data_IF_508194344123
#
_entry.id   IF_508194344123
#
_cell.length_a   1.000
_cell.length_b   1.000
_cell.length_c   1.000
_cell.angle_alpha   90.00
_cell.angle_beta   90.00
_cell.angle_gamma   90.00
#
_symmetry.space_group_name_H-M   'P 1'
#
loop_
_entity.id
_entity.type
_entity.pdbx_description
1 polymer ?
#
# COMPACT_ATOMS: atom_id res chain seq x y z
N UNK A 1 19.85 -1.15 44.95
CA UNK A 1 20.09 -0.75 43.66
C UNK A 1 19.20 -2.49 42.84
N UNK A 2 18.15 -1.88 41.80
CA UNK A 2 17.45 -2.60 40.76
C UNK A 2 17.01 -1.77 39.60
N UNK A 3 18.21 -2.12 38.73
CA UNK A 3 17.87 -1.21 37.33
C UNK A 3 16.93 -2.16 36.98
N UNK A 4 15.28 -2.16 36.91
CA UNK A 4 14.97 -2.65 35.73
C UNK A 4 14.96 -2.15 34.17
N UNK A 5 15.62 -2.66 33.83
CA UNK A 5 15.52 -2.39 32.01
C UNK A 5 14.77 -2.34 31.58
N UNK A 6 14.58 -1.16 31.41
CA UNK A 6 13.43 -0.80 30.36
C UNK A 6 14.10 -1.18 28.87
N UNK A 7 13.25 -1.83 28.22
CA UNK A 7 13.03 -2.27 26.90
C UNK A 7 12.62 -1.20 26.04
N UNK A 8 13.79 -0.56 25.44
CA UNK A 8 13.41 0.41 24.44
C UNK A 8 13.79 -0.43 23.25
N UNK A 9 12.06 -0.64 22.86
CA UNK A 9 11.77 -1.27 21.50
C UNK A 9 11.67 -0.47 20.70
N UNK A 10 12.71 0.02 20.00
CA UNK A 10 12.95 0.94 18.65
C UNK A 10 11.54 0.94 18.10
N UNK A 11 10.82 1.51 18.51
CA UNK A 11 9.19 1.74 17.11
C UNK A 11 9.81 2.40 16.24
N UNK A 12 9.83 2.29 15.10
CA UNK A 12 10.11 2.56 13.48
C UNK A 12 9.08 3.15 13.20
N UNK A 13 9.48 4.92 13.64
CA UNK A 13 8.36 6.10 13.27
C UNK A 13 8.80 6.63 11.94
N UNK A 14 8.19 6.55 10.67
CA UNK A 14 7.81 7.70 9.70
C UNK A 14 8.00 9.28 10.37
N UNK A 15 8.33 9.68 9.98
CA UNK A 15 8.11 11.27 10.37
C UNK A 15 8.24 12.15 8.76
N UNK A 16 7.06 13.13 8.96
CA UNK A 16 7.04 13.82 7.46
C UNK A 16 6.67 15.39 8.30
N UNK A 17 7.74 15.96 8.20
CA UNK A 17 7.37 17.83 8.96
C UNK A 17 7.34 18.70 7.76
N UNK A 18 6.39 19.22 8.01
CA UNK A 18 5.96 20.47 7.07
C UNK A 18 6.15 21.71 8.29
N UNK A 19 6.11 22.90 7.48
CA UNK A 19 6.04 24.48 8.08
C UNK A 19 5.44 24.68 9.06
N UNK A 20 4.36 23.59 9.09
CA UNK A 20 3.00 24.22 9.88
C UNK A 20 2.69 22.94 11.05
N UNK A 21 3.12 21.35 10.50
CA UNK A 21 2.98 20.26 11.43
C UNK A 21 4.49 18.92 11.30
N UNK A 22 4.94 18.68 12.93
CA UNK A 22 5.37 17.54 12.32
C UNK A 22 4.61 15.89 12.46
N UNK A 23 4.54 14.81 11.48
CA UNK A 23 3.48 14.00 11.11
C UNK A 23 4.55 12.56 11.83
N UNK A 24 3.91 12.00 12.71
CA UNK A 24 4.90 10.97 12.73
C UNK A 24 3.92 9.24 12.61
N UNK A 25 3.93 8.52 11.96
CA UNK A 25 3.09 7.57 11.42
C UNK A 25 3.86 6.05 12.09
N UNK A 26 3.29 5.26 13.05
CA UNK A 26 4.27 3.80 12.97
C UNK A 26 3.76 2.84 11.62
N UNK A 27 5.24 2.43 11.48
CA UNK A 27 5.10 1.38 10.66
C UNK A 27 4.23 0.29 10.86
N UNK A 28 3.51 -0.14 9.29
CA UNK A 28 2.66 -1.37 9.70
C UNK A 28 3.33 -2.48 9.53
N UNK A 29 3.07 -3.02 10.25
CA UNK A 29 3.59 -4.90 9.87
C UNK A 29 3.37 -5.38 9.09
N UNK A 30 4.48 -6.03 8.51
CA UNK A 30 3.91 -7.21 6.99
C UNK A 30 3.11 -7.92 7.29
N UNK A 31 2.81 -8.52 8.38
CA UNK A 31 1.83 -9.87 8.28
C UNK A 31 0.53 -9.32 8.16
N UNK A 32 0.16 -7.56 8.61
CA UNK A 32 -1.40 -7.21 8.42
C UNK A 32 -1.52 -6.71 6.69
N UNK A 33 -0.47 -6.71 6.16
CA UNK A 33 -0.59 -6.34 4.78
C UNK A 33 -0.50 -7.62 3.83
N UNK A 34 -0.28 -9.03 4.21
CA UNK A 34 -0.93 -10.09 3.15
C UNK A 34 -1.90 -10.76 3.59
N UNK A 35 -2.90 -10.18 4.36
CA UNK A 35 -4.22 -11.40 4.68
C UNK A 35 -5.38 -10.90 3.60
N UNK A 36 -5.28 -9.49 3.28
CA UNK A 36 -6.01 -8.78 1.88
C UNK A 36 -6.03 -8.96 0.79
N UNK A 37 -4.84 -9.92 0.18
CA UNK A 37 -4.26 -9.61 -1.14
C UNK A 37 -5.05 -11.09 -1.82
N UNK A 38 -6.28 -10.61 -1.90
CA UNK A 38 -7.44 -11.80 -2.75
C UNK A 38 -7.33 -10.96 -4.26
N UNK A 39 -7.00 -11.28 -5.59
CA UNK A 39 -6.98 -11.06 -6.57
C UNK A 39 -8.17 -10.85 -7.34
N UNK A 40 -8.30 -9.38 -7.63
CA UNK A 40 -9.51 -8.68 -8.45
C UNK A 40 -8.77 -8.18 -9.50
N UNK A 41 -9.46 -8.78 -10.62
CA UNK A 41 -8.98 -8.03 -12.08
C UNK A 41 -9.36 -7.04 -11.99
N UNK A 42 -8.21 -5.56 -12.86
CA UNK A 42 -8.43 -4.29 -12.43
C UNK A 42 -9.47 -4.05 -14.23
N UNK A 43 -10.52 -3.02 -13.69
CA UNK A 43 -10.39 -2.23 -14.54
C UNK A 43 -9.65 -1.08 -14.72
N UNK A 44 -9.12 -0.54 -16.32
CA UNK A 44 -8.60 0.64 -16.32
C UNK A 44 -9.31 1.87 -15.62
N UNK A 45 -8.58 2.53 -15.31
CA UNK A 45 -9.44 3.74 -14.88
C UNK A 45 -9.96 4.79 -16.41
N UNK A 46 -10.94 4.31 -16.54
CA UNK A 46 -11.18 5.18 -17.33
C UNK A 46 -11.39 6.79 -16.55
N UNK A 47 -10.53 7.67 -17.57
CA UNK A 47 -11.21 8.95 -17.59
C UNK A 47 -12.02 9.41 -18.08
N UNK A 48 -13.27 9.16 -17.93
CA UNK A 48 -14.62 9.43 -18.13
C UNK A 48 -15.11 10.03 -17.72
N UNK A 49 -15.10 11.34 -17.77
CA UNK A 49 -15.72 12.50 -16.59
C UNK A 49 -17.46 12.43 -17.01
N UNK A 50 -17.62 11.45 -15.26
CA UNK A 50 -19.24 11.46 -15.31
C UNK A 50 -19.60 11.51 -13.72
N UNK A 51 -18.56 11.49 -13.12
CA UNK A 51 -18.84 11.49 -11.35
C UNK A 51 -17.68 12.60 -10.96
N UNK A 52 -19.07 13.72 -10.45
CA UNK A 52 -17.99 14.84 -10.21
C UNK A 52 -17.86 14.89 -8.50
N UNK A 53 -17.95 13.80 -7.71
CA UNK A 53 -18.03 13.99 -6.86
C UNK A 53 -16.90 13.17 -5.91
N UNK A 54 -15.68 14.14 -5.19
CA UNK A 54 -14.76 14.09 -4.95
C UNK A 54 -15.02 13.13 -4.23
N UNK A 55 -15.59 12.54 -2.78
CA UNK A 55 -15.53 11.57 -2.38
C UNK A 55 -15.39 10.36 -3.06
N UNK A 56 -16.27 9.71 -4.13
CA UNK A 56 -16.13 8.57 -4.62
C UNK A 56 -15.01 8.95 -5.60
N UNK A 57 -14.26 9.49 -6.53
CA UNK A 57 -13.61 9.37 -6.71
C UNK A 57 -12.05 8.95 -5.76
N UNK A 58 -12.31 9.80 -4.71
CA UNK A 58 -10.95 9.85 -3.79
C UNK A 58 -11.58 8.37 -3.16
N UNK A 59 -12.58 7.47 -2.68
CA UNK A 59 -12.87 6.09 -2.73
C UNK A 59 -11.81 5.32 -3.43
N UNK A 60 -12.14 5.83 -4.69
CA UNK A 60 -11.78 4.56 -5.95
C UNK A 60 -10.13 4.98 -6.16
N UNK A 61 -9.35 5.75 -5.81
CA UNK A 61 -8.45 6.36 -5.33
C UNK A 61 -7.57 5.32 -4.42
N UNK A 62 -7.97 5.33 -3.41
CA UNK A 62 -7.49 4.79 -1.99
C UNK A 62 -7.47 3.33 -2.18
N UNK A 63 -8.51 2.83 -2.83
CA UNK A 63 -9.05 1.50 -2.64
C UNK A 63 -7.49 0.80 -3.96
N UNK A 64 -7.49 1.78 -5.13
CA UNK A 64 -5.95 1.34 -5.74
C UNK A 64 -5.05 1.21 -5.20
N UNK A 65 -4.86 3.00 -4.25
CA UNK A 65 -3.58 2.48 -3.56
C UNK A 65 -3.21 1.48 -2.41
N UNK A 66 -4.37 1.08 -1.62
CA UNK A 66 -4.18 -0.16 -0.73
C UNK A 66 -4.32 -1.20 -1.27
N UNK A 67 -4.53 -1.80 -2.44
CA UNK A 67 -4.39 -2.65 -3.18
C UNK A 67 -2.79 -2.79 -3.72
N UNK A 68 -2.48 -2.03 -4.38
CA UNK A 68 -1.02 -1.33 -5.35
C UNK A 68 0.23 -1.68 -3.71
N UNK A 69 -0.09 -1.08 -2.77
CA UNK A 69 0.65 -1.13 -1.43
C UNK A 69 0.92 -2.71 -1.00
N UNK A 70 -0.19 -3.43 -1.08
CA UNK A 70 -0.16 -5.32 -1.01
C UNK A 70 0.35 -5.78 -2.44
N UNK A 71 0.58 -5.21 -3.08
CA UNK A 71 1.25 -5.89 -4.72
C UNK A 71 2.28 -5.69 -4.49
N UNK A 72 2.75 -4.33 -4.21
CA UNK A 72 4.16 -3.80 -4.63
C UNK A 72 4.98 -4.55 -2.96
N UNK A 73 4.58 -4.55 -2.14
CA UNK A 73 5.03 -5.33 -0.49
C UNK A 73 5.19 -6.94 -1.16
N UNK A 74 4.51 -7.91 -1.94
CA UNK A 74 4.47 -8.84 -2.58
C UNK A 74 5.53 -8.70 -3.82
N UNK A 75 5.16 -7.77 -4.39
CA UNK A 75 6.87 -8.15 -5.23
C UNK A 75 8.49 -7.82 -4.80
N UNK A 76 8.20 -6.97 -3.99
CA UNK A 76 9.56 -6.36 -3.44
C UNK A 76 9.80 -7.83 -2.27
N UNK A 77 9.40 -8.48 -1.40
CA UNK A 77 9.49 -9.45 -0.92
C UNK A 77 10.10 -11.02 -1.66
N UNK A 78 9.23 -11.04 -2.97
CA UNK A 78 9.68 -11.93 -3.98
C UNK A 78 11.14 -11.79 -4.88
N UNK A 79 11.07 -10.46 -5.36
CA UNK A 79 12.43 -9.61 -5.43
C UNK A 79 13.61 -10.28 -4.60
N UNK A 80 13.61 -9.74 -2.91
CA UNK A 80 14.65 -10.00 -1.98
C UNK A 80 14.56 -11.56 -1.83
N UNK A 81 13.71 -12.11 -2.30
CA UNK A 81 13.73 -13.86 -1.79
C UNK A 81 14.94 -14.43 -3.23
N UNK A 82 14.41 -14.03 -4.60
CA UNK A 82 15.07 -14.46 -5.75
C UNK A 82 16.28 -13.84 -5.64
N UNK A 83 16.70 -12.41 -5.24
CA UNK A 83 18.10 -11.70 -5.13
C UNK A 83 18.98 -12.38 -4.03
N UNK A 84 18.01 -13.07 -2.90
CA UNK A 84 18.81 -13.81 -2.46
C UNK A 84 19.74 -15.53 -2.72
N UNK A 85 18.81 -15.48 -3.52
CA UNK A 85 18.87 -17.28 -4.15
C UNK A 85 20.10 -16.51 -5.20
N UNK A 86 20.40 -15.62 -5.70
CA UNK A 86 21.87 -15.12 -6.59
C UNK A 86 22.26 -14.31 -5.92
N UNK A 87 23.46 -15.02 -5.70
CA UNK A 87 24.88 -14.44 -5.36
C UNK A 87 25.43 -13.44 -6.62
N UNK A 88 25.66 -11.68 -5.71
CA UNK A 88 26.46 -10.76 -6.42
C UNK A 88 27.06 -10.77 -7.98
N UNK A 89 26.03 -10.83 -8.95
CA UNK A 89 26.52 -10.98 -10.59
C UNK A 89 27.00 -12.60 -10.57
N UNK A 90 25.79 -13.17 -11.04
CA UNK A 90 26.02 -14.42 -11.80
C UNK A 90 26.41 -15.76 -11.09
N UNK A 91 26.81 -15.76 -9.86
CA UNK A 91 26.93 -16.97 -9.00
C UNK A 91 25.42 -17.23 -8.22
N UNK A 92 24.93 -18.63 -8.45
CA UNK A 92 23.50 -18.76 -7.84
C UNK A 92 24.03 -18.86 -5.87
N UNK A 93 23.87 -18.35 -5.13
CA UNK A 93 24.40 -18.63 -3.74
C UNK A 93 23.77 -19.78 -3.16
N UNK A 94 24.95 -20.74 -3.43
CA UNK A 94 24.84 -22.27 -2.85
C UNK A 94 24.11 -22.84 -0.88
N UNK A 95 23.26 -22.57 -1.02
CA UNK A 95 22.64 -23.45 -0.02
C UNK A 95 21.64 -24.26 -0.16
N UNK A 96 20.97 -24.02 -1.36
CA UNK A 96 20.04 -24.59 -1.58
C UNK A 96 20.03 -25.76 -2.64
N UNK A 97 20.97 -25.53 -3.58
CA UNK A 97 21.43 -26.42 -4.87
C UNK A 97 22.82 -27.07 -4.85
N UNK A 98 23.59 -26.97 -3.70
CA UNK A 98 24.51 -27.32 -2.76
C UNK A 98 24.45 -28.98 -2.46
N UNK A 99 23.38 -29.51 -2.57
CA UNK A 99 22.69 -30.76 -1.88
C UNK A 99 22.68 -31.19 -3.00
N UNK A 100 22.15 -31.58 -4.01
CA UNK A 100 21.87 -32.18 -5.41
C UNK A 100 20.42 -32.61 -5.51
N UNK A 101 19.41 -31.90 -4.89
CA UNK A 101 18.02 -31.87 -5.37
C UNK A 101 17.51 -31.73 -6.85
N UNK A 102 16.90 -33.17 -7.48
CA UNK A 102 16.86 -33.52 -8.40
C UNK A 102 15.38 -33.46 -8.56
N UNK A 103 14.73 -33.30 -7.47
CA UNK A 103 13.32 -33.22 -7.48
C UNK A 103 12.88 -31.62 -6.81
N UNK A 104 11.55 -31.02 -7.43
CA UNK A 104 11.27 -30.11 -7.03
C UNK A 104 10.27 -30.14 -5.90
N UNK A 105 9.76 -30.90 -5.03
CA UNK A 105 9.33 -31.37 -4.04
C UNK A 105 10.03 -31.11 -3.05
N UNK A 106 11.36 -31.54 -3.20
CA UNK A 106 12.84 -31.54 -1.93
C UNK A 106 12.96 -30.10 -2.41
N UNK A 107 12.93 -29.28 -3.30
CA UNK A 107 13.43 -27.95 -3.46
C UNK A 107 12.95 -26.86 -2.81
N UNK A 108 10.88 -27.11 -2.95
CA UNK A 108 9.97 -26.49 -1.98
C UNK A 108 10.45 -26.59 -0.94
N UNK A 109 10.55 -27.87 -0.36
CA UNK A 109 10.33 -28.07 1.63
C UNK A 109 11.40 -27.63 1.96
N UNK A 110 12.66 -28.03 1.17
CA UNK A 110 13.87 -27.08 2.08
C UNK A 110 14.20 -25.71 1.83
N UNK A 111 13.32 -24.81 0.49
CA UNK A 111 13.36 -23.23 0.72
C UNK A 111 11.81 -22.70 1.65
N UNK A 112 10.87 -23.21 1.76
CA UNK A 112 10.38 -23.33 2.92
C UNK A 112 10.78 -23.16 4.48
N UNK A 113 12.02 -24.18 4.71
CA UNK A 113 12.71 -24.10 5.82
C UNK A 113 13.78 -23.21 6.19
N UNK A 114 14.00 -22.90 5.29
CA UNK A 114 15.58 -22.09 5.20
C UNK A 114 15.33 -20.62 4.96
N UNK A 115 14.41 -19.92 4.36
CA UNK A 115 13.85 -18.74 3.89
C UNK A 115 12.60 -18.23 4.29
N UNK A 116 11.89 -17.47 5.17
CA UNK A 116 11.02 -16.44 5.53
C UNK A 116 9.96 -16.32 4.24
N UNK A 117 9.19 -17.17 3.36
CA UNK A 117 8.63 -16.98 2.30
C UNK A 117 7.20 -17.64 2.42
N UNK A 118 6.22 -16.74 1.92
CA UNK A 118 4.91 -17.70 1.90
C UNK A 118 4.81 -18.55 0.66
N UNK A 119 3.68 -19.59 1.42
CA UNK A 119 4.07 -20.34 0.19
C UNK A 119 3.31 -20.57 -1.21
N UNK A 120 2.97 -19.20 -1.16
CA UNK A 120 1.77 -18.43 -2.03
C UNK A 120 3.17 -18.12 -3.33
N UNK A 121 4.01 -17.34 -2.92
CA UNK A 121 5.16 -16.91 -3.44
C UNK A 121 5.97 -17.37 -4.16
N UNK A 122 6.22 -19.11 -3.78
CA UNK A 122 7.59 -19.79 -3.71
C UNK A 122 6.50 -20.45 -4.80
N UNK A 123 5.71 -20.76 -4.70
CA UNK A 123 4.89 -21.59 -6.23
C UNK A 123 4.93 -20.92 -7.49
N UNK A 124 4.37 -19.24 -6.95
CA UNK A 124 4.54 -18.71 -8.13
C UNK A 124 6.06 -18.34 -8.56
N UNK A 125 6.90 -18.49 -8.06
CA UNK A 125 8.62 -18.61 -8.10
C UNK A 125 9.18 -19.79 -8.86
N UNK A 126 8.77 -21.18 -8.38
CA UNK A 126 8.93 -21.93 -8.82
C UNK A 126 8.27 -22.51 -10.44
N UNK A 127 6.81 -21.73 -10.40
CA UNK A 127 6.03 -22.07 -11.55
C UNK A 127 6.61 -22.18 -12.90
N UNK A 128 6.59 -23.39 -13.15
CA UNK A 128 7.36 -23.69 -14.95
C UNK A 128 8.64 -24.11 -14.76
N UNK A 129 9.33 -24.38 -13.68
CA UNK A 129 10.76 -24.89 -13.57
C UNK A 129 10.11 -26.28 -14.23
N UNK A 130 11.20 -27.24 -14.42
CA UNK A 130 11.03 -28.31 -14.88
C UNK A 130 12.50 -28.99 -14.86
N UNK A 131 12.90 -29.64 -13.82
CA UNK A 131 13.86 -30.75 -14.03
C UNK A 131 14.10 -31.94 -14.32
N UNK A 132 14.87 -32.44 -15.29
CA UNK A 132 14.60 -33.96 -15.57
C UNK A 132 15.63 -34.86 -14.51
N UNK A 133 14.63 -35.77 -14.48
CA UNK A 133 15.20 -36.91 -13.87
C UNK A 133 16.73 -37.68 -13.45
N UNK A 134 17.03 -37.64 -14.87
CA UNK A 134 18.48 -37.94 -15.16
C UNK A 134 19.66 -36.56 -15.76
N UNK A 135 19.10 -35.42 -15.19
CA UNK A 135 19.71 -34.39 -15.14
C UNK A 135 21.47 -34.39 -14.46
N UNK A 136 22.40 -33.76 -14.88
CA UNK A 136 23.56 -33.87 -14.19
C UNK A 136 23.53 -32.79 -13.23
N UNK A 137 23.72 -32.77 -11.90
CA UNK A 137 24.01 -31.52 -10.86
C UNK A 137 23.98 -30.02 -11.84
N UNK A 138 25.52 -30.27 -12.55
CA UNK A 138 25.53 -29.07 -13.36
C UNK A 138 24.24 -28.30 -14.19
N UNK A 139 24.40 -29.19 -14.64
CA UNK A 139 22.90 -28.78 -15.69
C UNK A 139 21.34 -28.26 -14.63
N UNK A 140 21.52 -29.02 -13.80
CA UNK A 140 20.24 -28.75 -12.93
C UNK A 140 20.57 -27.18 -12.07
N UNK A 141 21.87 -27.20 -11.58
CA UNK A 141 21.94 -26.12 -11.42
C UNK A 141 22.17 -24.84 -12.05
N UNK A 142 22.33 -25.26 -13.27
CA UNK A 142 22.20 -23.89 -14.16
C UNK A 142 20.78 -24.24 -14.90
N UNK A 143 20.09 -24.74 -14.91
CA UNK A 143 18.53 -24.27 -15.30
C UNK A 143 17.64 -23.62 -14.13
N UNK A 144 17.94 -24.20 -13.19
CA UNK A 144 17.49 -23.24 -11.55
C UNK A 144 17.82 -21.92 -11.72
N UNK A 145 19.44 -21.49 -11.93
CA UNK A 145 19.89 -20.22 -11.78
C UNK A 145 19.47 -19.83 -12.89
N UNK A 146 19.23 -20.33 -14.38
CA UNK A 146 18.45 -19.00 -15.77
C UNK A 146 16.62 -18.87 -15.11
N UNK A 147 16.03 -20.16 -14.71
CA UNK A 147 14.45 -19.99 -13.98
C UNK A 147 14.88 -18.50 -12.94
N UNK A 148 15.37 -18.66 -12.17
CA UNK A 148 15.12 -18.03 -10.76
C UNK A 148 16.05 -16.00 -11.74
N UNK A 149 16.71 -16.32 -12.42
CA UNK A 149 16.93 -15.25 -13.47
C UNK A 149 15.61 -14.52 -14.15
N UNK A 150 14.89 -15.29 -15.09
CA UNK A 150 13.98 -15.19 -15.42
C UNK A 150 12.82 -14.54 -14.57
N UNK A 151 12.16 -15.40 -13.65
CA UNK A 151 11.44 -14.85 -12.27
C UNK A 151 12.13 -13.32 -11.99
N UNK A 152 13.42 -13.25 -11.69
CA UNK A 152 13.58 -11.84 -11.33
C UNK A 152 13.50 -10.60 -12.27
N UNK A 153 13.39 -10.93 -13.60
CA UNK A 153 13.25 -10.02 -14.28
C UNK A 153 12.08 -9.69 -14.78
N UNK A 154 11.18 -10.84 -14.95
CA UNK A 154 9.58 -10.69 -14.87
C UNK A 154 9.02 -9.85 -13.64
N UNK A 155 9.34 -10.25 -11.87
CA UNK A 155 9.15 -9.49 -11.16
C UNK A 155 9.18 -8.17 -11.02
N UNK A 156 11.08 -7.40 -11.50
CA UNK A 156 11.49 -6.41 -11.34
C UNK A 156 10.33 -6.00 -12.80
N UNK A 157 9.86 -6.19 -13.79
CA UNK A 157 9.01 -5.37 -14.67
C UNK A 157 7.95 -5.13 -13.77
N UNK A 158 7.20 -6.54 -13.26
CA UNK A 158 6.05 -5.80 -12.80
C UNK A 158 5.65 -4.95 -11.85
N UNK A 159 7.12 -5.64 -11.21
CA UNK A 159 7.72 -4.22 -10.04
C UNK A 159 7.30 -2.44 -10.44
N UNK A 160 8.35 -2.23 -11.58
CA UNK A 160 8.20 -1.12 -12.11
C UNK A 160 6.66 -0.58 -12.94
N UNK A 161 6.27 -1.57 -13.04
CA UNK A 161 4.93 -1.37 -13.69
C UNK A 161 3.82 -0.76 -12.27
N UNK A 162 4.15 -1.42 -11.26
CA UNK A 162 3.00 -1.76 -10.29
C UNK A 162 3.59 0.00 -9.25
N UNK A 163 4.89 0.33 -9.18
CA UNK A 163 5.16 1.68 -9.01
C UNK A 163 4.77 2.71 -9.44
N UNK A 164 4.59 2.42 -11.19
CA UNK A 164 4.09 3.69 -12.01
C UNK A 164 2.70 3.92 -11.87
N UNK A 165 1.89 2.90 -11.90
CA UNK A 165 0.39 2.79 -11.35
C UNK A 165 0.36 3.86 -10.26
N UNK A 166 0.70 3.15 -9.61
CA UNK A 166 1.13 3.75 -7.64
C UNK A 166 1.33 5.02 -7.87
N UNK A 167 2.05 5.44 -8.17
CA UNK A 167 2.74 7.48 -8.50
C UNK A 167 1.15 8.12 -9.24
N UNK A 168 0.70 7.27 -9.82
CA UNK A 168 -0.78 7.84 -11.14
C UNK A 168 -1.62 7.92 -9.73
N UNK A 169 -2.28 6.86 -8.89
CA UNK A 169 -2.82 7.46 -8.29
C UNK A 169 -2.30 7.96 -6.98
N UNK A 170 -0.85 8.28 -6.97
CA UNK A 170 -0.50 9.32 -5.68
C UNK A 170 -1.17 10.57 -6.28
N UNK A 171 -0.31 11.02 -7.20
CA UNK A 171 -0.81 12.38 -8.22
C UNK A 171 -2.13 12.41 -8.25
N UNK A 172 -2.96 11.78 -8.68
CA UNK A 172 -4.39 11.84 -8.28
C UNK A 172 -5.21 12.01 -7.22
N UNK A 173 -4.55 11.33 -5.96
CA UNK A 173 -5.23 11.98 -4.41
C UNK A 173 -4.67 13.48 -4.08
N UNK A 174 -3.44 13.62 -5.30
CA UNK A 174 -2.75 15.14 -4.44
C UNK A 174 -3.70 15.96 -5.27
N UNK A 175 -4.69 15.85 -6.71
CA UNK A 175 -5.30 16.80 -7.23
C UNK A 175 -6.70 16.56 -6.78
N UNK A 176 -6.87 15.46 -6.54
CA UNK A 176 -8.49 15.81 -5.99
C UNK A 176 -8.46 16.63 -4.28
N UNK A 177 -7.33 16.32 -3.68
CA UNK A 177 -7.06 17.21 -2.47
C UNK A 177 -6.94 18.81 -2.79
N UNK A 178 -6.35 19.16 -3.57
CA UNK A 178 -5.81 20.27 -4.10
C UNK A 178 -7.14 21.14 -4.43
N UNK A 179 -7.61 20.44 -5.68
CA UNK A 179 -9.20 21.09 -6.13
C UNK A 179 -10.02 21.40 -4.82
N UNK A 180 -10.19 20.14 -4.09
CA UNK A 180 -11.31 20.37 -2.47
C UNK A 180 -10.54 22.13 -1.89
N UNK A 181 -9.15 21.50 -1.33
CA UNK A 181 -8.73 22.70 -0.60
C UNK A 181 -8.38 23.92 -0.98
N UNK A 182 -8.99 24.26 -2.45
CA UNK A 182 -9.08 25.55 -3.11
C UNK A 182 -10.77 26.21 -2.68
N UNK A 183 -11.94 24.73 -2.95
CA UNK A 183 -13.05 25.47 -2.63
C UNK A 183 -12.53 25.87 -0.96
N UNK A 184 -12.14 25.00 -0.33
CA UNK A 184 -12.23 25.22 0.93
C UNK A 184 -11.65 26.52 1.97
N UNK A 185 -10.32 27.04 1.15
CA UNK A 185 -9.67 28.13 0.78
C UNK A 185 -10.63 28.95 0.49
N UNK A 186 -11.79 29.20 -0.47
CA UNK A 186 -12.39 30.03 -0.92
C UNK A 186 -13.79 30.52 0.17
N UNK A 187 -14.30 29.47 0.67
CA UNK A 187 -15.30 29.40 2.01
C UNK A 187 -14.30 30.29 2.87
N UNK A 188 -13.21 29.74 3.26
CA UNK A 188 -12.53 30.11 4.75
C UNK A 188 -12.05 31.84 4.58
N UNK A 189 -11.59 32.24 3.29
CA UNK A 189 -11.13 33.93 3.37
C UNK A 189 -12.48 34.54 3.32
N UNK A 190 -13.90 34.23 2.85
CA UNK A 190 -14.66 34.94 3.07
C UNK A 190 -15.31 34.96 4.71
N UNK A 191 -14.75 33.98 5.28
CA UNK A 191 -15.50 34.05 6.50
C UNK A 191 -15.00 35.36 7.48
N UNK A 192 -14.81 36.39 8.48
CA UNK A 192 -14.89 36.93 9.05
C UNK A 192 -13.60 36.47 10.42
N UNK A 193 -12.25 37.09 9.66
CA UNK A 193 -11.79 36.09 11.08
C UNK A 193 -12.07 36.52 12.67
N UNK A 194 -11.71 35.44 13.54
CA UNK A 194 -12.52 35.63 14.99
C UNK A 194 -11.29 35.89 15.74
N UNK A 195 -11.30 36.33 17.10
CA UNK A 195 -10.07 37.22 17.38
C UNK A 195 -9.04 36.10 18.08
N UNK A 196 -9.26 34.44 17.61
CA UNK A 196 -8.36 33.32 17.97
C UNK A 196 -7.82 33.23 16.38
N UNK A 197 -8.07 33.80 15.12
CA UNK A 197 -7.52 33.40 14.38
C UNK A 197 -8.59 33.10 12.99
N UNK A 198 -8.10 32.20 11.79
CA UNK A 198 -9.46 31.31 10.95
C UNK A 198 -9.79 30.04 11.62
N UNK A 199 -11.23 30.62 11.64
CA UNK A 199 -11.96 28.73 11.99
C UNK A 199 -11.72 28.20 10.45
N UNK A 200 -10.81 26.96 11.03
CA UNK A 200 -10.81 25.38 10.18
C UNK A 200 -12.23 24.91 10.22
N UNK A 201 -12.72 24.61 11.37
CA UNK A 201 -13.92 24.09 11.24
C UNK A 201 -15.51 24.45 10.00
N UNK A 202 -15.59 23.27 9.52
CA UNK A 202 -16.84 23.15 8.61
C UNK A 202 -17.86 22.38 8.68
N UNK A 203 -19.17 23.22 8.58
CA UNK A 203 -20.77 22.72 9.25
C UNK A 203 -20.78 21.80 7.53
N UNK A 204 -21.70 21.05 7.81
CA UNK A 204 -22.02 20.01 6.81
C UNK A 204 -22.96 20.35 5.46
N UNK A 205 -22.99 21.68 5.72
CA UNK A 205 -23.14 22.30 4.25
C UNK A 205 -22.43 22.61 3.56
N UNK A 206 -21.25 23.40 4.23
CA UNK A 206 -19.47 23.59 3.56
C UNK A 206 -18.78 22.47 3.03
N UNK A 207 -18.89 21.63 3.96
CA UNK A 207 -18.28 20.04 3.49
C UNK A 207 -18.86 19.62 2.61
N UNK A 208 -20.02 19.66 1.67
CA UNK A 208 -20.75 19.13 1.03
C UNK A 208 -20.50 20.23 -0.19
N UNK A 209 -20.12 21.15 -0.44
CA UNK A 209 -20.24 21.97 -0.95
C UNK A 209 -18.42 21.95 -1.51
N UNK A 210 -17.22 21.67 -0.40
CA UNK A 210 -16.00 21.45 -0.78
C UNK A 210 -15.91 20.31 -0.86
N UNK A 211 -16.50 19.14 -0.97
CA UNK A 211 -15.68 17.35 -1.32
C UNK A 211 -17.28 17.59 -2.19
N UNK A 212 -18.13 18.62 -3.01
CA UNK A 212 -18.72 18.31 -4.28
C UNK A 212 -19.15 17.07 -4.59
N UNK A 213 -20.08 16.09 -3.35
CA UNK A 213 -20.54 15.41 -3.36
C UNK A 213 -21.87 15.13 -3.27
N UNK A 214 -22.76 14.76 -3.97
CA UNK A 214 -24.34 14.05 -3.80
C UNK A 214 -25.17 13.49 -2.74
N UNK A 215 -23.46 12.18 -2.06
CA UNK A 215 -24.17 11.08 -1.21
C UNK A 215 -24.33 11.83 0.01
N UNK A 216 -25.12 12.20 0.76
CA UNK A 216 -25.34 12.67 1.90
C UNK A 216 -25.39 11.22 2.39
N UNK A 217 -25.45 9.92 2.49
CA UNK A 217 -25.55 8.79 3.48
C UNK A 217 -23.92 8.59 3.60
N UNK A 218 -22.63 8.89 2.87
CA UNK A 218 -21.65 8.91 3.47
C UNK A 218 -21.00 10.19 4.12
N UNK A 219 -21.56 11.57 3.40
CA UNK A 219 -21.16 12.93 4.58
C UNK A 219 -22.05 12.63 5.71
N UNK A 220 -23.12 12.01 6.18
CA UNK A 220 -23.75 11.90 7.43
C UNK A 220 -22.84 11.01 8.22
N UNK A 221 -21.99 9.27 7.60
CA UNK A 221 -21.10 8.85 8.29
C UNK A 221 -20.02 9.42 8.49
N UNK A 222 -19.03 10.07 7.61
CA UNK A 222 -18.25 11.08 7.89
C UNK A 222 -18.61 12.13 9.03
N UNK A 223 -19.30 12.75 9.30
CA UNK A 223 -19.61 13.57 10.68
C UNK A 223 -20.12 12.60 11.39
N UNK A 224 -20.38 11.41 11.58
CA UNK A 224 -20.58 10.75 12.94
C UNK A 224 -19.30 9.80 13.32
N UNK A 225 -18.42 9.79 12.10
CA UNK A 225 -16.84 9.72 12.73
C UNK A 225 -15.82 10.88 13.23
N UNK A 226 -16.41 11.80 12.77
CA UNK A 226 -15.76 12.89 12.96
C UNK A 226 -15.95 14.32 13.70
N UNK A 227 -17.38 14.75 13.73
CA UNK A 227 -17.89 15.41 14.95
C UNK A 227 -18.40 14.93 16.40
N UNK A 228 -17.03 14.90 17.30
CA UNK A 228 -17.13 14.72 18.54
C UNK A 228 -17.66 14.93 19.31
N UNK A 229 -17.89 16.61 18.87
CA UNK A 229 -18.61 17.79 20.23
C UNK A 229 -20.39 17.42 19.54
N UNK A 230 -20.72 17.29 18.38
CA UNK A 230 -21.98 17.04 18.11
C UNK A 230 -22.13 18.22 18.10
N UNK A 231 -21.89 19.10 17.77
CA UNK A 231 -22.18 20.42 17.13
C UNK A 231 -22.45 20.76 15.80
N UNK A 232 -22.01 19.43 14.65
CA UNK A 232 -22.56 19.74 13.82
C UNK A 232 -21.57 20.45 12.98
N UNK A 233 -20.56 20.14 13.19
CA UNK A 233 -18.98 21.11 12.91
C UNK A 233 -17.86 19.82 13.19
N UNK A 234 -16.84 19.89 11.66
CA UNK A 234 -15.77 18.65 11.54
C UNK A 234 -14.51 19.92 11.50
N UNK A 235 -13.23 18.88 11.87
CA UNK A 235 -12.09 19.80 11.17
C UNK A 235 -11.94 19.44 10.35
N UNK A 236 -11.22 20.03 9.09
CA UNK A 236 -11.41 20.32 8.05
C UNK A 236 -9.81 19.12 7.71
N UNK A 237 -8.82 19.60 8.71
CA UNK A 237 -7.39 18.88 8.69
C UNK A 237 -7.23 17.43 8.82
N UNK A 238 -8.49 17.36 10.23
CA UNK A 238 -9.09 16.32 10.81
C UNK A 238 -9.73 15.13 9.56
N UNK A 239 -10.46 15.54 8.90
CA UNK A 239 -10.87 14.86 7.56
C UNK A 239 -10.05 14.78 6.62
N UNK A 240 -8.99 15.67 6.19
CA UNK A 240 -7.65 15.14 5.10
C UNK A 240 -6.50 14.36 5.70
N UNK A 241 -6.12 14.09 6.56
CA UNK A 241 -5.78 12.92 7.70
C UNK A 241 -6.48 11.62 7.39
N UNK A 242 -7.77 11.42 7.83
CA UNK A 242 -8.31 10.67 8.03
C UNK A 242 -9.00 10.03 6.35
N UNK A 243 -9.17 10.37 5.45
CA UNK A 243 -9.99 10.38 4.48
C UNK A 243 -9.90 9.43 3.75
N UNK A 244 -8.66 8.54 3.81
CA UNK A 244 -8.41 7.00 3.43
C UNK A 244 -9.08 5.71 4.26
N UNK A 245 -9.38 6.43 5.52
CA UNK A 245 -9.41 5.12 6.58
C UNK A 245 -10.86 5.48 6.57
N UNK A 246 -11.62 6.59 6.53
CA UNK A 246 -13.14 6.65 6.27
C UNK A 246 -13.64 6.49 5.44
N UNK A 247 -13.31 6.74 4.29
CA UNK A 247 -13.85 6.14 3.09
C UNK A 247 -14.11 4.66 2.51
N UNK A 248 -12.97 4.01 2.99
CA UNK A 248 -12.85 2.86 3.19
C UNK A 248 -14.14 1.63 3.92
N UNK A 249 -14.22 2.55 5.97
CA UNK A 249 -15.30 1.98 6.31
C UNK A 249 -16.00 2.45 5.62
N UNK A 250 -16.46 3.75 5.53
CA UNK A 250 -17.95 3.96 4.45
C UNK A 250 -18.51 3.16 3.34
N UNK A 251 -17.68 2.43 3.00
CA UNK A 251 -18.09 1.43 1.61
C UNK A 251 -18.31 0.54 2.51
N UNK A 252 -17.87 -0.03 3.42
CA UNK A 252 -18.57 -1.45 4.29
C UNK A 252 -20.08 -1.03 4.76
N UNK A 253 -20.31 0.33 4.90
CA UNK A 253 -21.71 0.12 5.36
C UNK A 253 -22.54 0.59 3.86
N UNK A 254 -22.48 0.55 2.82
CA UNK A 254 -23.54 0.92 2.04
C UNK A 254 -23.86 -0.09 1.11
#
# INVERSE_FOLDING_TARGET
MSAAERDDSCDNWLGLCSPFICLQRKERSIEEAWVNAKEVTMEPIKNGADSYDSLERLGTIFEGLFRLDSKVILLQSREAFVKSCLADSEQFNIKLVAKGHKDLDDLWEQISKEHTIDEGSLSEILSGLKLHPDVKLEDAVRTITYHFINKLSAIQHDLKDALREYGTYHNSTIDEFENMRRRFFNLTLCRTKGKNGIDFSVSKADFKFIVNSKNDQIIDLIFSLLDNSGEGYIDWGGFELNSGRILTAAREFL
#
